data_IF_284855752707
#
_entry.id   IF_284855752707
#
_cell.length_a   1.000
_cell.length_b   1.000
_cell.length_c   1.000
_cell.angle_alpha   90.00
_cell.angle_beta   90.00
_cell.angle_gamma   90.00
#
_symmetry.space_group_name_H-M   'P 1'
#
loop_
_entity.id
_entity.type
_entity.pdbx_description
1 polymer ?
#
# COMPACT_ATOMS: atom_id res chain seq x y z
N UNK A 1 5.77 -12.90 10.93
CA UNK A 1 5.58 -12.84 12.76
C UNK A 1 6.54 -11.32 12.84
N UNK A 2 5.66 -9.79 12.74
CA UNK A 2 6.36 -8.62 13.21
C UNK A 2 6.44 -8.60 15.18
N UNK A 3 7.40 -8.55 15.72
CA UNK A 3 7.92 -8.22 16.61
C UNK A 3 7.83 -6.75 16.89
N UNK A 4 6.77 -6.41 17.34
CA UNK A 4 6.44 -5.03 18.03
C UNK A 4 7.12 -4.50 19.41
N UNK A 5 8.27 -3.49 18.86
CA UNK A 5 8.59 -2.81 20.87
C UNK A 5 7.57 -1.83 21.08
N UNK A 6 7.23 -1.87 22.19
CA UNK A 6 6.87 -0.51 22.31
C UNK A 6 7.54 0.44 23.16
N UNK A 7 7.87 1.45 22.79
CA UNK A 7 8.51 2.63 23.39
C UNK A 7 7.96 3.53 23.98
N UNK A 8 8.32 3.76 24.96
CA UNK A 8 7.53 4.47 26.39
C UNK A 8 8.43 5.89 26.59
N UNK A 9 8.08 6.86 26.41
CA UNK A 9 9.01 8.27 27.33
C UNK A 9 8.98 7.47 29.16
N UNK A 10 10.26 8.36 29.59
CA UNK A 10 10.01 8.00 31.09
C UNK A 10 9.16 8.35 31.99
N UNK A 11 8.47 9.59 31.33
CA UNK A 11 6.97 9.93 32.45
C UNK A 11 5.92 8.61 31.99
N UNK A 12 5.97 8.27 30.96
CA UNK A 12 5.13 6.85 31.05
C UNK A 12 5.58 5.50 31.30
N UNK A 13 6.56 5.28 31.88
CA UNK A 13 7.26 4.59 32.52
C UNK A 13 7.48 4.36 34.04
N UNK A 14 6.94 5.77 34.27
CA UNK A 14 6.95 6.18 35.81
C UNK A 14 5.40 5.68 36.17
N UNK A 15 4.62 6.24 35.31
CA UNK A 15 3.42 6.21 35.64
C UNK A 15 2.36 4.86 36.11
N UNK A 16 3.06 3.91 34.80
CA UNK A 16 2.84 2.75 34.52
C UNK A 16 3.27 1.72 35.95
N UNK A 17 4.04 2.16 36.63
CA UNK A 17 4.41 1.50 38.30
C UNK A 17 3.64 1.58 39.38
N UNK A 18 2.64 2.86 39.17
CA UNK A 18 1.71 3.78 40.17
C UNK A 18 0.46 3.56 40.30
N UNK A 19 -0.12 2.36 39.09
CA UNK A 19 -1.28 2.30 39.74
C UNK A 19 -1.68 0.98 39.20
N UNK A 20 -2.98 0.12 40.18
CA UNK A 20 -3.83 -0.95 39.57
C UNK A 20 -4.75 -0.71 38.66
N UNK A 21 -5.20 -1.71 37.91
CA UNK A 21 -5.55 -2.16 36.96
C UNK A 21 -7.30 -1.79 37.33
N UNK A 22 -7.68 -0.48 36.58
CA UNK A 22 -8.82 -0.48 36.65
C UNK A 22 -9.49 0.18 35.15
N UNK A 23 -10.72 -0.40 35.02
CA UNK A 23 -11.11 -0.36 33.60
C UNK A 23 -11.81 0.46 33.40
N UNK A 24 -12.65 0.96 32.17
CA UNK A 24 -13.05 2.06 31.68
C UNK A 24 -13.26 3.45 31.88
N UNK A 25 -13.00 4.02 30.44
CA UNK A 25 -13.91 5.13 29.92
C UNK A 25 -14.08 5.16 28.34
N UNK A 26 -15.08 4.71 27.72
CA UNK A 26 -15.58 5.21 26.55
C UNK A 26 -15.24 6.83 26.70
N UNK A 27 -15.04 7.47 25.47
CA UNK A 27 -15.71 8.64 24.70
C UNK A 27 -14.84 9.18 23.62
N UNK A 28 -15.72 9.51 22.82
CA UNK A 28 -15.67 10.04 21.24
C UNK A 28 -15.32 11.70 21.24
N UNK A 29 -15.08 12.19 20.11
CA UNK A 29 -15.03 13.38 20.01
C UNK A 29 -13.70 14.49 19.86
N UNK A 30 -14.05 14.90 18.57
CA UNK A 30 -13.21 15.51 18.31
C UNK A 30 -12.60 17.13 18.73
N UNK A 31 -11.35 17.08 18.91
CA UNK A 31 -11.02 18.54 18.72
C UNK A 31 -9.55 18.91 18.85
N UNK A 32 -9.19 20.01 17.61
CA UNK A 32 -7.50 21.00 17.28
C UNK A 32 -6.49 20.86 17.70
N UNK A 33 -5.86 20.47 16.62
CA UNK A 33 -4.45 21.50 16.61
C UNK A 33 -3.60 21.85 17.83
N UNK A 34 -2.58 21.13 17.75
CA UNK A 34 -1.14 22.46 18.47
C UNK A 34 -1.90 21.93 19.93
N UNK A 35 -1.73 20.58 20.74
CA UNK A 35 -1.21 20.40 22.22
C UNK A 35 -0.12 19.80 22.43
N UNK A 36 1.16 19.79 22.63
CA UNK A 36 1.91 19.20 23.09
C UNK A 36 1.79 17.78 23.47
N UNK A 37 2.02 16.76 23.05
CA UNK A 37 1.51 15.27 22.97
C UNK A 37 2.22 15.09 24.29
N UNK A 38 1.26 14.33 25.39
CA UNK A 38 1.70 14.19 26.67
C UNK A 38 1.53 12.40 26.70
N UNK A 39 2.08 12.11 26.23
CA UNK A 39 2.41 10.46 26.50
C UNK A 39 1.75 9.52 26.02
N UNK A 40 2.00 9.42 24.42
CA UNK A 40 1.95 8.42 23.59
C UNK A 40 3.04 7.55 23.71
N UNK A 41 2.71 6.14 24.21
CA UNK A 41 3.42 5.06 23.72
C UNK A 41 3.70 4.61 22.38
N UNK A 42 4.60 4.47 21.80
CA UNK A 42 4.41 4.37 20.24
C UNK A 42 4.96 2.89 20.16
N UNK A 43 4.33 1.95 19.54
CA UNK A 43 5.16 0.25 19.13
C UNK A 43 5.63 0.85 17.08
N UNK A 44 6.41 0.07 17.50
CA UNK A 44 7.54 0.29 15.85
C UNK A 44 6.07 -0.66 15.06
N UNK A 45 5.17 -1.32 15.01
CA UNK A 45 4.21 -1.93 14.24
C UNK A 45 3.13 -0.83 13.95
N UNK A 46 2.93 0.59 15.03
CA UNK A 46 2.40 1.54 14.44
C UNK A 46 2.37 2.69 13.55
N UNK A 47 1.92 2.39 12.02
CA UNK A 47 2.30 3.46 11.48
C UNK A 47 2.15 5.01 11.90
N UNK A 48 1.74 5.27 12.86
CA UNK A 48 1.96 6.47 13.70
C UNK A 48 3.48 6.39 13.93
N UNK A 49 4.06 5.59 14.76
CA UNK A 49 5.61 5.96 14.94
C UNK A 49 6.19 6.35 13.36
N UNK A 50 6.06 5.39 11.99
CA UNK A 50 6.89 5.67 11.18
C UNK A 50 6.22 7.51 10.10
N UNK A 51 5.31 7.86 10.54
CA UNK A 51 4.50 8.81 10.34
C UNK A 51 5.78 10.05 9.42
N UNK A 52 6.80 10.34 10.57
CA UNK A 52 7.69 11.54 10.47
C UNK A 52 8.78 10.98 9.55
N UNK A 53 8.76 9.22 9.12
CA UNK A 53 10.30 8.62 8.47
C UNK A 53 9.85 8.67 6.90
N UNK A 54 11.02 9.30 5.96
CA UNK A 54 10.81 9.09 4.37
C UNK A 54 11.13 7.26 4.63
N UNK A 55 9.65 7.38 3.44
CA UNK A 55 10.04 5.94 3.08
C UNK A 55 11.51 5.10 2.52
N UNK A 56 12.39 6.02 2.05
CA UNK A 56 13.79 5.20 1.96
C UNK A 56 14.47 5.12 3.25
N UNK A 57 14.25 5.91 4.27
CA UNK A 57 14.99 5.75 5.41
C UNK A 57 14.38 4.68 6.13
N UNK A 58 13.65 3.82 5.94
CA UNK A 58 13.56 2.73 7.07
C UNK A 58 14.03 1.67 5.86
N UNK A 59 14.74 1.22 7.27
CA UNK A 59 15.98 -0.14 6.85
C UNK A 59 15.59 -0.99 6.54
N UNK A 60 16.11 -1.37 5.23
CA UNK A 60 15.64 -3.14 4.51
C UNK A 60 15.55 -4.13 6.16
N UNK A 61 14.37 -5.01 5.51
CA UNK A 61 14.33 -5.89 6.25
C UNK A 61 13.30 -5.60 7.21
N UNK A 62 12.68 -4.25 7.54
CA UNK A 62 11.27 -3.80 8.52
C UNK A 62 10.35 -3.62 7.51
N UNK A 63 9.12 -4.31 8.06
CA UNK A 63 7.85 -3.64 7.09
C UNK A 63 7.85 -2.49 7.10
N UNK A 64 7.33 -1.50 5.93
CA UNK A 64 6.56 -0.05 5.99
C UNK A 64 5.16 -0.51 6.44
N UNK A 65 5.13 0.15 7.73
CA UNK A 65 3.80 0.03 8.59
C UNK A 65 2.94 1.27 8.04
N UNK A 66 1.48 0.70 7.59
CA UNK A 66 0.43 1.80 6.91
C UNK A 66 -0.66 1.49 7.78
N UNK A 67 -1.77 2.47 8.05
CA UNK A 67 -2.95 2.15 8.93
C UNK A 67 -3.84 1.14 8.72
N UNK A 68 -4.01 0.31 7.58
CA UNK A 68 -4.61 -0.32 8.18
C UNK A 68 -3.82 -2.15 7.19
N UNK A 69 -2.44 -2.16 6.83
CA UNK A 69 -1.67 -3.22 6.04
C UNK A 69 -0.14 -2.91 6.65
N UNK A 70 0.67 -3.82 6.58
CA UNK A 70 2.10 -3.49 6.60
C UNK A 70 2.72 -4.46 5.19
N UNK A 71 3.61 -3.66 4.56
CA UNK A 71 4.16 -4.05 3.07
C UNK A 71 5.67 -4.52 3.56
N UNK A 72 6.19 -5.24 2.81
CA UNK A 72 7.99 -5.28 2.36
C UNK A 72 8.17 -4.14 1.83
N UNK A 73 9.30 -4.17 1.77
CA UNK A 73 10.04 -3.06 0.93
C UNK A 73 10.29 -3.47 -0.74
N UNK A 74 9.92 -4.79 -1.05
CA UNK A 74 10.02 -4.99 -2.12
C UNK A 74 8.71 -4.75 -3.26
N UNK A 75 7.64 -5.10 -2.17
CA UNK A 75 6.38 -4.64 -3.02
C UNK A 75 6.04 -3.76 -2.71
N UNK A 76 6.32 -2.39 -1.50
CA UNK A 76 6.41 -1.42 -1.80
C UNK A 76 6.47 -0.61 -3.02
N UNK A 77 8.16 -0.85 -3.54
CA UNK A 77 8.70 -0.22 -4.72
C UNK A 77 8.23 -0.51 -5.86
N UNK A 78 7.52 -2.44 -5.98
CA UNK A 78 6.71 -2.73 -7.17
C UNK A 78 5.88 -1.87 -7.40
N UNK A 79 4.81 -1.41 -6.46
CA UNK A 79 2.90 -0.86 -6.19
C UNK A 79 4.09 0.67 -6.54
N UNK A 80 4.89 1.44 -6.36
CA UNK A 80 5.30 2.95 -6.54
C UNK A 80 5.66 2.94 -8.17
N UNK A 81 6.29 1.72 -8.38
CA UNK A 81 6.94 1.84 -9.93
C UNK A 81 6.18 1.57 -10.94
N UNK A 82 4.94 0.74 -10.55
CA UNK A 82 4.31 0.03 -11.80
C UNK A 82 2.98 0.99 -11.50
N UNK A 83 2.51 1.52 -10.24
CA UNK A 83 1.47 2.20 -10.41
C UNK A 83 0.84 3.28 -11.17
N UNK A 84 1.84 3.94 -11.41
CA UNK A 84 2.33 4.96 -12.62
C UNK A 84 1.33 4.04 -14.43
N UNK A 85 1.66 3.11 -14.40
CA UNK A 85 1.79 2.22 -15.60
C UNK A 85 0.85 1.29 -15.74
N UNK A 86 -0.23 1.18 -14.60
CA UNK A 86 -1.52 0.11 -14.39
C UNK A 86 -2.44 0.71 -13.47
N UNK A 87 -3.75 0.62 -13.48
CA UNK A 87 -4.39 0.46 -12.58
C UNK A 87 -4.35 -0.01 -11.14
N UNK A 88 -4.98 0.22 -10.30
CA UNK A 88 -4.85 -0.82 -8.59
C UNK A 88 -5.55 -1.89 -9.04
N UNK A 89 -6.86 -2.09 -9.41
CA UNK A 89 -7.27 -3.54 -9.86
C UNK A 89 -6.40 -4.18 -10.97
N UNK A 90 -5.68 -4.11 -11.96
CA UNK A 90 -5.01 -4.60 -12.65
C UNK A 90 -3.31 -4.95 -11.90
N UNK A 91 -3.02 -4.20 -11.14
CA UNK A 91 -1.97 -4.66 -10.08
C UNK A 91 -2.42 -5.72 -8.99
N UNK A 92 -3.70 -5.43 -8.29
CA UNK A 92 -4.28 -6.36 -7.29
C UNK A 92 -3.85 -7.97 -7.72
N UNK A 93 -4.69 -8.17 -9.07
CA UNK A 93 -4.69 -9.34 -9.80
C UNK A 93 -3.22 -9.97 -10.59
N UNK A 94 -2.36 -8.78 -11.06
CA UNK A 94 -0.93 -9.24 -10.93
C UNK A 94 -0.10 -9.85 -9.83
N UNK A 95 -0.40 -9.20 -8.64
CA UNK A 95 0.41 -9.49 -7.66
C UNK A 95 -0.72 -10.90 -7.34
N UNK A 96 -1.62 -11.02 -7.05
CA UNK A 96 -1.92 -12.46 -6.76
C UNK A 96 -1.92 -13.60 -7.70
N UNK A 97 -1.76 -13.13 -9.42
CA UNK A 97 -0.67 -13.90 -10.05
C UNK A 97 0.32 -14.19 -9.69
N UNK A 98 0.92 -13.33 -9.07
CA UNK A 98 2.62 -14.21 -9.22
C UNK A 98 2.62 -14.77 -7.69
N UNK A 99 1.22 -14.76 -6.61
CA UNK A 99 1.69 -15.50 -5.61
C UNK A 99 1.21 -16.69 -5.40
N UNK A 100 0.55 -16.98 -6.36
CA UNK A 100 -0.20 -18.55 -7.42
C UNK A 100 0.97 -19.30 -8.05
N UNK A 101 1.22 -18.19 -8.84
CA UNK A 101 2.72 -18.79 -10.00
C UNK A 101 3.97 -18.84 -8.46
N UNK A 102 4.20 -18.39 -7.30
CA UNK A 102 5.12 -18.87 -6.43
C UNK A 102 4.60 -20.59 -5.86
N UNK A 103 3.35 -20.08 -5.44
CA UNK A 103 2.56 -21.25 -4.79
C UNK A 103 3.16 -22.48 -5.55
N UNK A 104 3.00 -22.47 -6.67
CA UNK A 104 2.75 -24.04 -7.41
C UNK A 104 4.33 -24.14 -8.02
N UNK A 105 5.21 -22.74 -7.94
CA UNK A 105 6.72 -23.36 -8.27
C UNK A 105 7.07 -24.07 -6.76
N UNK A 106 6.81 -23.80 -5.62
CA UNK A 106 6.94 -24.50 -4.50
C UNK A 106 6.46 -25.90 -4.52
N UNK A 107 5.36 -26.36 -5.10
CA UNK A 107 4.60 -27.53 -4.80
C UNK A 107 5.68 -28.33 -5.89
N UNK A 108 6.24 -27.96 -7.30
CA UNK A 108 6.37 -28.18 -7.70
C UNK A 108 8.10 -28.97 -7.19
N UNK A 109 8.90 -27.34 -6.66
CA UNK A 109 10.14 -27.96 -6.39
C UNK A 109 10.20 -29.08 -4.85
N UNK A 110 8.65 -29.12 -4.58
CA UNK A 110 8.34 -30.58 -3.18
C UNK A 110 8.07 -31.82 -3.75
N UNK A 111 7.61 -31.51 -4.96
CA UNK A 111 7.40 -32.99 -5.69
C UNK A 111 8.38 -33.83 -6.44
N UNK A 112 9.40 -32.63 -7.22
CA UNK A 112 10.24 -33.15 -7.34
C UNK A 112 11.80 -33.71 -6.54
N UNK A 113 12.00 -32.89 -5.09
CA UNK A 113 12.86 -33.66 -4.05
C UNK A 113 11.77 -34.70 -3.46
N UNK A 114 10.72 -35.29 -3.62
CA UNK A 114 10.15 -36.64 -3.07
C UNK A 114 10.99 -37.41 -4.20
N UNK A 115 10.27 -37.03 -5.51
CA UNK A 115 10.78 -38.38 -6.22
C UNK A 115 12.46 -38.54 -6.33
N UNK A 116 12.95 -37.76 -6.18
CA UNK A 116 14.56 -37.57 -6.39
C UNK A 116 14.83 -38.71 -4.84
N UNK A 117 14.46 -38.22 -4.14
CA UNK A 117 14.12 -39.47 -2.28
C UNK A 117 13.69 -40.66 -2.66
N UNK A 118 12.89 -41.07 -3.35
CA UNK A 118 12.05 -42.19 -3.54
C UNK A 118 12.71 -42.97 -4.20
N UNK A 119 13.66 -42.56 -5.25
CA UNK A 119 14.57 -42.98 -6.33
C UNK A 119 15.39 -43.40 -5.43
N UNK A 120 16.28 -42.65 -5.00
CA UNK A 120 17.11 -43.34 -4.08
C UNK A 120 17.59 -44.08 -3.00
N UNK A 121 16.27 -44.29 -2.55
CA UNK A 121 16.04 -44.57 -1.21
C UNK A 121 15.36 -46.23 -1.96
N UNK A 122 15.40 -46.50 -2.69
CA UNK A 122 14.81 -47.43 -3.51
C UNK A 122 16.27 -48.82 -3.14
N UNK A 123 17.41 -48.41 -3.33
CA UNK A 123 18.33 -48.80 -3.71
C UNK A 123 19.25 -49.34 -2.57
N UNK A 124 18.95 -48.51 -0.99
CA UNK A 124 19.84 -48.05 0.11
C UNK A 124 19.25 -48.01 0.77
N UNK A 125 18.96 -49.11 2.09
CA UNK A 125 18.51 -48.84 4.03
C UNK A 125 19.93 -48.19 3.94
N UNK A 126 19.62 -46.63 4.10
CA UNK A 126 20.49 -46.05 5.21
C UNK A 126 20.21 -44.33 5.35
N UNK A 127 19.83 -43.90 6.64
CA UNK A 127 19.11 -42.83 7.03
C UNK A 127 20.63 -42.05 6.32
N UNK A 128 20.55 -40.75 5.53
CA UNK A 128 20.95 -39.58 5.01
C UNK A 128 20.14 -38.13 4.91
N UNK A 129 20.05 -37.54 5.50
CA UNK A 129 19.49 -36.19 6.11
C UNK A 129 18.44 -35.49 5.05
N UNK A 130 17.88 -35.82 5.44
CA UNK A 130 15.89 -35.07 4.95
C UNK A 130 16.79 -34.00 4.57
N UNK A 131 16.67 -33.05 3.46
CA UNK A 131 17.03 -31.48 3.61
C UNK A 131 15.60 -30.65 4.01
N UNK A 132 16.21 -29.30 4.12
CA UNK A 132 15.00 -28.52 5.36
C UNK A 132 13.64 -28.69 4.59
N UNK A 133 13.03 -28.97 3.82
CA UNK A 133 11.61 -29.70 3.34
C UNK A 133 11.37 -30.16 5.05
N UNK A 134 11.97 -31.06 5.45
CA UNK A 134 11.25 -32.11 6.20
C UNK A 134 11.73 -32.16 7.81
N UNK A 135 12.28 -31.31 8.31
CA UNK A 135 12.80 -30.86 9.37
C UNK A 135 12.53 -29.96 10.07
N UNK A 136 10.83 -30.46 10.49
CA UNK A 136 10.47 -29.73 11.91
C UNK A 136 9.82 -30.84 12.89
N UNK A 137 10.90 -30.96 13.55
CA UNK A 137 10.59 -31.22 15.24
C UNK A 137 11.14 -33.19 15.29
N UNK A 138 12.43 -32.78 15.28
CA UNK A 138 13.32 -34.08 16.14
C UNK A 138 12.95 -34.16 17.41
N UNK A 139 11.55 -34.00 18.19
CA UNK A 139 11.08 -34.41 19.61
C UNK A 139 10.13 -34.96 19.73
N UNK A 140 10.51 -36.35 19.38
CA UNK A 140 9.13 -37.01 20.05
C UNK A 140 8.43 -37.93 18.84
N UNK A 141 8.58 -39.33 18.76
CA UNK A 141 8.00 -40.77 18.49
C UNK A 141 7.92 -40.62 16.95
N UNK A 142 8.63 -41.39 15.99
CA UNK A 142 8.95 -42.25 15.14
C UNK A 142 7.46 -43.09 15.28
N UNK A 143 6.34 -43.27 15.11
CA UNK A 143 5.25 -44.36 15.08
C UNK A 143 5.02 -44.02 13.59
N UNK A 144 5.41 -45.37 12.38
CA UNK A 144 5.17 -45.50 11.05
C UNK A 144 3.99 -44.40 10.77
N UNK A 145 4.12 -44.05 9.28
CA UNK A 145 3.51 -43.91 8.24
C UNK A 145 2.88 -42.49 8.55
N UNK A 146 3.55 -41.21 7.76
CA UNK A 146 2.68 -40.49 7.21
C UNK A 146 3.10 -40.48 6.00
N UNK A 147 2.02 -41.01 5.23
CA UNK A 147 2.57 -40.80 2.90
C UNK A 147 2.83 -39.55 2.73
N UNK A 148 2.44 -39.25 1.77
CA UNK A 148 2.55 -37.47 0.79
C UNK A 148 1.02 -37.01 1.40
N UNK A 149 1.34 -35.63 2.15
CA UNK A 149 0.01 -35.07 2.90
C UNK A 149 -0.61 -34.13 1.05
N UNK A 150 -1.85 -34.17 1.52
CA UNK A 150 -2.49 -33.37 0.21
C UNK A 150 -1.87 -32.50 0.62
N UNK A 151 -1.83 -31.24 -1.04
CA UNK A 151 -1.63 -29.99 -0.70
C UNK A 151 -2.78 -29.01 -0.56
N UNK A 152 -2.72 -28.06 0.32
CA UNK A 152 -3.80 -26.54 0.69
C UNK A 152 -4.24 -26.60 -0.69
N UNK A 153 -5.99 -26.43 0.02
CA UNK A 153 -6.35 -25.98 -1.24
C UNK A 153 -6.44 -24.35 -1.05
N UNK A 154 -6.63 -24.03 -2.54
CA UNK A 154 -6.27 -22.63 -2.99
C UNK A 154 -6.85 -21.22 -1.77
N UNK A 155 -7.76 -21.55 -0.84
CA UNK A 155 -8.83 -20.80 0.02
C UNK A 155 -8.66 -21.38 1.25
N UNK A 156 -7.52 -22.37 1.60
CA UNK A 156 -7.85 -22.81 2.95
C UNK A 156 -6.48 -21.50 3.56
N UNK A 157 -7.55 -21.36 4.71
CA UNK A 157 -7.11 -20.30 5.67
C UNK A 157 -5.88 -20.80 6.73
N UNK A 158 -5.95 -22.37 7.01
CA UNK A 158 -4.64 -22.44 7.55
C UNK A 158 -3.69 -23.06 6.41
N UNK A 159 -3.75 -22.75 5.31
CA UNK A 159 -2.91 -23.45 4.11
C UNK A 159 -2.31 -22.10 3.14
N UNK A 160 -2.48 -22.43 1.75
CA UNK A 160 -2.43 -21.22 0.99
C UNK A 160 -3.80 -20.54 0.90
N UNK A 161 -3.63 -19.62 1.15
CA UNK A 161 -4.93 -18.28 1.05
C UNK A 161 -4.52 -17.63 -0.08
N UNK A 162 -5.67 -17.40 -0.75
CA UNK A 162 -5.53 -17.01 -2.28
C UNK A 162 -5.90 -15.11 -2.07
N UNK A 163 -6.33 -15.08 -1.11
CA UNK A 163 -6.07 -13.45 -0.44
C UNK A 163 -5.10 -12.47 -1.16
N UNK A 164 -5.40 -11.79 -2.16
CA UNK A 164 -3.48 -10.89 -2.21
C UNK A 164 -4.35 -9.60 -1.68
N UNK A 165 -3.69 -8.30 -1.63
CA UNK A 165 -3.50 -7.18 -1.09
C UNK A 165 -4.41 -6.74 -1.84
N UNK A 166 -5.94 -6.00 -1.93
CA UNK A 166 -7.27 -5.12 -2.17
C UNK A 166 -6.09 -3.97 -3.41
N UNK A 167 -7.45 -3.51 -3.65
CA UNK A 167 -7.04 -2.35 -4.83
C UNK A 167 -6.84 -1.29 -4.11
N UNK A 168 -8.08 -0.94 -2.95
CA UNK A 168 -7.60 -0.18 -2.04
C UNK A 168 -6.52 0.07 -1.94
N UNK A 169 -6.12 -0.93 -0.84
CA UNK A 169 -5.02 -0.52 -0.36
C UNK A 169 -3.74 0.06 -0.88
N UNK A 170 -3.70 -0.85 -2.06
CA UNK A 170 -2.71 -0.33 -3.48
C UNK A 170 -2.96 1.19 -3.44
N UNK A 171 -3.89 2.07 -3.39
CA UNK A 171 -4.17 2.89 -4.18
C UNK A 171 -3.68 4.03 -2.77
N UNK A 172 -4.23 3.18 -1.49
CA UNK A 172 -4.10 4.49 -0.15
C UNK A 172 -2.38 4.53 -0.36
N UNK A 173 -1.97 3.46 -0.07
CA UNK A 173 0.04 3.42 -0.51
C UNK A 173 0.57 4.06 -1.50
N UNK A 174 0.35 4.12 -3.10
CA UNK A 174 0.63 5.48 -3.49
C UNK A 174 0.03 7.03 -3.57
N UNK A 175 -0.85 6.72 -2.90
CA UNK A 175 -1.07 8.45 -2.41
C UNK A 175 -0.15 9.12 -1.12
N UNK A 176 -0.13 8.12 -0.39
CA UNK A 176 0.59 8.56 0.65
C UNK A 176 2.04 8.91 0.37
N UNK A 177 2.36 7.54 -0.70
CA UNK A 177 3.67 8.53 -1.30
C UNK A 177 3.64 9.57 -2.12
N UNK A 178 3.02 9.49 -2.53
CA UNK A 178 2.65 10.81 -3.71
C UNK A 178 2.61 11.90 -2.96
N UNK A 179 1.75 11.91 -1.77
CA UNK A 179 1.66 12.76 -0.54
C UNK A 179 2.91 13.49 -0.01
N UNK A 180 3.75 12.92 0.60
CA UNK A 180 4.58 12.39 1.35
C UNK A 180 6.35 12.75 0.18
N UNK A 181 6.24 12.22 -0.72
CA UNK A 181 7.89 12.45 -1.32
C UNK A 181 7.58 13.09 -2.49
N UNK A 182 6.14 13.06 -3.01
CA UNK A 182 6.04 13.95 -5.03
C UNK A 182 6.01 15.30 -5.03
N UNK A 183 4.87 15.77 -3.77
CA UNK A 183 3.83 16.40 -3.77
C UNK A 183 4.78 17.54 -3.78
N UNK A 184 5.47 17.97 -3.55
CA UNK A 184 6.48 18.86 -2.83
C UNK A 184 7.82 18.96 -4.43
N UNK A 185 8.52 17.92 -4.20
CA UNK A 185 9.14 18.26 -5.66
C UNK A 185 8.27 18.53 -6.93
N UNK A 186 7.11 17.89 -7.46
CA UNK A 186 6.36 18.40 -8.40
C UNK A 186 5.59 19.82 -7.90
N UNK A 187 5.40 20.27 -6.94
CA UNK A 187 5.33 21.98 -6.78
C UNK A 187 5.94 22.77 -6.72
N UNK A 188 7.72 22.43 -6.55
CA UNK A 188 8.62 22.75 -7.16
C UNK A 188 8.99 23.13 -8.59
N UNK A 189 9.25 22.06 -9.09
CA UNK A 189 9.32 21.68 -10.77
C UNK A 189 8.22 22.49 -11.00
N UNK A 190 7.06 22.53 -11.20
CA UNK A 190 6.41 23.38 -11.67
C UNK A 190 6.44 24.99 -11.43
N UNK A 191 6.76 25.20 -10.58
CA UNK A 191 7.29 26.81 -10.07
C UNK A 191 8.58 26.98 -11.44
N UNK A 192 9.28 26.37 -11.63
CA UNK A 192 10.25 26.64 -12.40
C UNK A 192 10.15 26.32 -13.81
N UNK A 193 8.85 26.09 -14.34
CA UNK A 193 8.87 26.31 -15.49
C UNK A 193 7.87 27.53 -15.64
N UNK A 194 7.99 28.23 -17.63
CA UNK A 194 7.30 28.96 -18.09
C UNK A 194 6.49 28.12 -18.94
N UNK A 195 5.08 29.15 -19.15
CA UNK A 195 3.93 28.57 -19.89
C UNK A 195 3.55 29.07 -20.90
N UNK A 196 3.16 28.66 -22.38
CA UNK A 196 2.77 29.63 -22.92
C UNK A 196 0.98 28.92 -23.23
N UNK A 197 -0.22 29.26 -22.94
CA UNK A 197 -1.48 29.00 -23.61
C UNK A 197 -1.32 28.26 -24.76
N UNK A 198 -1.18 27.06 -24.82
CA UNK A 198 -1.45 26.28 -26.20
C UNK A 198 -3.24 26.16 -26.59
N UNK A 199 -4.12 25.97 -25.93
CA UNK A 199 -5.24 25.96 -26.65
C UNK A 199 -6.11 25.93 -25.38
N UNK A 200 -7.64 26.51 -25.96
CA UNK A 200 -8.95 26.17 -24.91
C UNK A 200 -9.75 25.26 -25.97
N UNK A 201 -9.20 23.73 -24.91
CA UNK A 201 -10.30 23.04 -25.88
C UNK A 201 -11.45 22.69 -24.54
N UNK A 202 -12.52 22.98 -25.40
CA UNK A 202 -13.75 23.09 -25.11
C UNK A 202 -14.36 21.64 -24.55
N UNK A 203 -13.37 20.27 -24.87
CA UNK A 203 -13.24 19.05 -25.15
C UNK A 203 -14.03 18.01 -23.43
N UNK A 204 -13.30 18.78 -22.41
CA UNK A 204 -13.91 18.51 -21.28
C UNK A 204 -15.70 19.36 -21.30
N UNK A 205 -16.85 18.95 -21.88
CA UNK A 205 -17.67 18.91 -21.33
C UNK A 205 -17.87 18.51 -19.62
N UNK A 206 -17.19 18.95 -18.85
CA UNK A 206 -17.37 18.40 -17.36
C UNK A 206 -18.34 19.38 -17.10
N UNK A 207 -19.08 20.28 -17.99
CA UNK A 207 -20.00 20.84 -17.99
C UNK A 207 -21.36 20.57 -18.54
N UNK A 208 -21.71 20.26 -17.71
CA UNK A 208 -23.56 19.15 -17.70
C UNK A 208 -23.07 17.55 -17.27
N UNK A 209 -21.79 17.03 -16.78
CA UNK A 209 -21.69 15.36 -16.03
C UNK A 209 -22.43 15.56 -14.69
N UNK A 210 -22.29 17.15 -14.05
CA UNK A 210 -22.62 16.85 -12.43
C UNK A 210 -24.34 17.41 -12.01
N UNK A 211 -25.05 16.92 -12.14
CA UNK A 211 -26.46 17.54 -12.15
C UNK A 211 -26.35 17.21 -10.47
N UNK A 212 -26.84 18.79 -9.48
CA UNK A 212 -27.15 18.81 -8.74
C UNK A 212 -28.70 19.20 -8.83
N UNK A 213 -29.32 17.85 -7.35
CA UNK A 213 -30.41 17.61 -7.21
C UNK A 213 -31.10 18.21 -5.61
N UNK A 214 -31.96 19.29 -6.10
CA UNK A 214 -32.54 20.08 -4.70
C UNK A 214 -33.39 19.24 -4.04
N UNK A 215 -33.57 19.37 -3.15
CA UNK A 215 -34.74 19.13 -2.20
C UNK A 215 -36.00 18.70 -2.97
N UNK A 216 -36.46 19.98 -3.60
CA UNK A 216 -37.46 20.65 -4.50
C UNK A 216 -37.71 19.54 -5.94
N UNK A 217 -36.72 18.44 -5.52
CA UNK A 217 -36.19 17.60 -7.71
C UNK A 217 -36.29 18.81 -8.30
N UNK A 218 -35.50 19.86 -8.28
CA UNK A 218 -34.73 21.24 -9.29
C UNK A 218 -33.54 20.19 -9.57
N UNK A 219 -33.17 19.93 -11.18
CA UNK A 219 -31.49 19.95 -11.43
C UNK A 219 -31.58 20.97 -11.80
N UNK A 220 -29.97 21.19 -11.16
CA UNK A 220 -28.79 22.51 -11.50
C UNK A 220 -27.85 21.70 -11.64
N UNK A 221 -27.31 22.43 -13.24
CA UNK A 221 -25.81 22.75 -13.43
C UNK A 221 -25.09 23.56 -12.94
N UNK A 222 -23.99 23.32 -12.18
CA UNK A 222 -23.49 24.56 -11.25
C UNK A 222 -22.26 24.72 -12.48
N UNK A 223 -21.69 23.58 -12.85
CA UNK A 223 -20.34 23.48 -13.49
C UNK A 223 -20.84 24.06 -14.81
N UNK A 224 -20.68 25.18 -15.41
CA UNK A 224 -20.40 25.07 -16.79
C UNK A 224 -19.17 26.43 -17.21
N UNK A 225 -18.42 25.71 -18.42
CA UNK A 225 -17.17 26.16 -19.11
C UNK A 225 -16.60 25.04 -19.74
N UNK A 226 -15.21 24.79 -19.53
CA UNK A 226 -13.90 23.64 -19.97
C UNK A 226 -13.25 23.79 -19.05
N UNK A 227 -12.26 22.90 -19.37
CA UNK A 227 -10.82 22.65 -18.54
C UNK A 227 -9.87 23.44 -19.39
N UNK A 228 -9.41 24.90 -19.56
CA UNK A 228 -7.88 24.94 -19.99
C UNK A 228 -6.64 24.16 -19.50
N UNK A 229 -5.96 23.97 -20.19
CA UNK A 229 -4.60 23.32 -19.85
C UNK A 229 -3.76 24.11 -20.69
N UNK A 230 -2.67 24.66 -19.56
CA UNK A 230 -1.35 25.71 -19.47
C UNK A 230 -0.27 24.63 -20.13
N UNK A 231 0.42 24.69 -21.48
CA UNK A 231 1.19 24.10 -21.61
C UNK A 231 2.72 25.09 -21.85
N UNK A 232 4.05 24.49 -21.67
CA UNK A 232 5.23 24.86 -22.07
C UNK A 232 6.06 24.42 -23.15
N UNK A 233 6.79 25.23 -23.97
CA UNK A 233 6.85 25.10 -25.31
C UNK A 233 7.95 23.81 -25.17
N UNK A 234 7.96 22.60 -24.27
CA UNK A 234 8.31 21.55 -23.98
C UNK A 234 6.79 20.22 -24.03
N UNK A 235 5.81 20.94 -24.40
CA UNK A 235 4.67 20.16 -24.00
C UNK A 235 4.59 19.58 -22.80
N UNK A 236 4.98 20.41 -21.80
CA UNK A 236 4.37 19.49 -20.58
C UNK A 236 3.59 20.26 -19.70
N UNK A 237 2.53 19.74 -19.08
CA UNK A 237 1.72 20.25 -18.50
C UNK A 237 1.77 20.91 -17.24
N UNK A 238 1.52 22.54 -17.18
CA UNK A 238 2.06 23.49 -16.15
C UNK A 238 0.75 23.64 -15.39
N UNK A 239 -0.75 23.88 -15.40
CA UNK A 239 -1.87 24.14 -14.77
C UNK A 239 -3.11 23.53 -15.66
N UNK A 240 -3.62 23.30 -14.52
CA UNK A 240 -5.05 23.25 -15.58
C UNK A 240 -5.99 24.30 -14.91
N UNK A 241 -7.09 24.92 -15.53
CA UNK A 241 -7.86 26.13 -14.48
C UNK A 241 -9.12 25.89 -15.27
N UNK A 242 -10.33 25.58 -14.36
CA UNK A 242 -11.72 25.58 -14.86
C UNK A 242 -12.16 26.81 -15.24
N UNK A 243 -12.45 27.08 -16.68
CA UNK A 243 -12.46 28.22 -17.08
C UNK A 243 -14.34 28.40 -17.25
N UNK A 244 -15.23 29.35 -16.87
CA UNK A 244 -16.25 29.98 -17.29
C UNK A 244 -16.72 29.76 -18.98
N UNK A 245 -18.00 29.24 -19.31
CA UNK A 245 -18.34 29.86 -20.63
C UNK A 245 -18.06 31.08 -21.32
N UNK A 246 -17.57 31.10 -22.29
CA UNK A 246 -17.32 32.36 -22.73
C UNK A 246 -16.64 33.82 -21.91
N UNK A 247 -15.45 33.12 -21.33
CA UNK A 247 -14.77 33.89 -21.04
C UNK A 247 -13.49 34.65 -21.89
N UNK A 248 -13.72 35.39 -22.04
CA UNK A 248 -12.63 36.53 -23.09
C UNK A 248 -10.77 36.57 -22.74
N UNK A 249 -9.97 35.41 -22.78
CA UNK A 249 -8.64 36.08 -22.01
C UNK A 249 -8.03 36.75 -22.94
N UNK A 250 -7.48 38.15 -22.42
CA UNK A 250 -6.49 38.83 -22.63
C UNK A 250 -5.13 37.75 -22.38
N UNK A 251 -4.78 37.60 -23.56
CA UNK A 251 -3.18 37.05 -22.94
C UNK A 251 -2.51 38.08 -22.87
N UNK A 252 -1.91 37.98 -21.04
CA UNK A 252 -1.11 38.98 -20.89
C UNK A 252 -0.20 38.10 -20.74
N UNK A 253 0.84 37.90 -22.32
CA UNK A 253 1.87 37.83 -22.02
C UNK A 253 3.27 38.82 -21.37
N UNK A 254 3.84 37.86 -20.04
CA UNK A 254 4.68 38.50 -19.07
C UNK A 254 5.74 39.18 -20.53
N UNK A 255 5.73 40.44 -20.04
CA UNK A 255 7.02 41.26 -20.86
C UNK A 255 8.82 40.91 -19.56
#
# INVERSE_FOLDING_TARGET
MALGAQLRCNRCKETSKSKPKTRNSTTHHLDLVNSSIEGYCFTTTSAMYWKSWEHWRIPRGILIFFYWCALTQDLFDLLVELRPSSTSAGLEERIQQLHLFEYKRQMLEYLEAVSTYESSNSSNSRTLGLGHYFNHGATGSMTAGSGLQAFSEPDDQLGYDNKSIPNEIITEVFVDFLTRTRQDESALYLKSLSAICSSLDNTFKASNKATLTNKDGQKTREIKGGILTVLNESNEIIAWRLAPLNAEYTALLPT
#
